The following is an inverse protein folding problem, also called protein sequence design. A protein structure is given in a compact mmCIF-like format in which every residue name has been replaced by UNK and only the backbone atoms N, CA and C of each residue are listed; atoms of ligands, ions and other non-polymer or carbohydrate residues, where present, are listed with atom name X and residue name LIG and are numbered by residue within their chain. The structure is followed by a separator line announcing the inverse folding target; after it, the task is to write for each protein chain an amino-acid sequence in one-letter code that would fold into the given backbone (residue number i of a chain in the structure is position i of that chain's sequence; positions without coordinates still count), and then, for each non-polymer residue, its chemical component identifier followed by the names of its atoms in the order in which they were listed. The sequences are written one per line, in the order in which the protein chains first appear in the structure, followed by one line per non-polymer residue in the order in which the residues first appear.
data_IF_704378258157
#
_entry.id   IF_704378258157
#
_cell.length_a   1.000
_cell.length_b   1.000
_cell.length_c   1.000
_cell.angle_alpha   90.00
_cell.angle_beta   90.00
_cell.angle_gamma   90.00
#
_symmetry.space_group_name_H-M   'P 1'
#
loop_
_entity.id
_entity.type
_entity.pdbx_description
1 polymer ?
#
# COMPACT_ATOMS: atom_id res chain seq x y z
N UNK A 1 5.61 17.59 1.82
CA UNK A 1 4.55 17.25 0.82
C UNK A 1 4.07 18.11 -0.19
N UNK A 2 5.53 19.58 0.10
CA UNK A 2 5.48 20.49 -1.24
C UNK A 2 5.61 19.89 -2.22
N UNK A 3 6.87 18.87 -2.34
CA UNK A 3 7.57 18.33 -3.49
C UNK A 3 6.94 17.08 -4.14
N UNK A 4 5.76 16.51 -3.47
CA UNK A 4 5.00 15.80 -4.41
C UNK A 4 3.87 16.25 -4.84
N UNK A 5 3.23 17.29 -4.26
CA UNK A 5 2.30 18.43 -4.84
C UNK A 5 2.75 19.39 -6.22
N UNK A 6 4.41 18.90 -6.88
CA UNK A 6 4.80 19.56 -7.73
C UNK A 6 4.14 18.51 -8.72
N UNK A 7 4.22 16.88 -8.44
CA UNK A 7 4.29 15.74 -9.41
C UNK A 7 3.06 16.28 -9.93
N UNK A 8 2.40 15.98 -11.37
CA UNK A 8 1.62 16.36 -12.11
C UNK A 8 0.97 14.79 -12.95
N UNK A 9 1.97 14.47 -13.62
CA UNK A 9 1.70 13.61 -14.41
C UNK A 9 2.18 11.78 -13.83
N UNK A 10 1.45 10.81 -14.04
CA UNK A 10 1.98 9.31 -13.70
C UNK A 10 3.38 9.52 -13.95
N UNK A 11 3.37 9.73 -14.88
CA UNK A 11 5.05 9.45 -15.48
C UNK A 11 6.14 10.17 -14.51
N UNK A 12 5.79 11.52 -14.09
CA UNK A 12 6.33 12.53 -13.04
C UNK A 12 6.64 11.57 -11.58
N UNK A 13 5.19 11.16 -11.32
CA UNK A 13 5.72 10.23 -9.77
C UNK A 13 6.37 9.43 -9.96
N UNK A 14 5.96 8.29 -11.27
CA UNK A 14 6.91 6.77 -11.35
C UNK A 14 8.61 6.78 -11.34
N UNK A 15 8.93 8.41 -12.03
CA UNK A 15 10.32 8.46 -12.06
C UNK A 15 10.62 8.88 -10.70
N UNK A 16 10.11 10.16 -10.27
CA UNK A 16 10.33 10.54 -8.59
C UNK A 16 10.54 8.79 -7.22
N UNK A 17 9.33 8.36 -8.02
CA UNK A 17 9.50 7.11 -6.31
C UNK A 17 10.19 6.29 -6.88
N UNK A 18 10.95 5.70 -7.68
CA UNK A 18 11.90 5.48 -8.92
C UNK A 18 13.72 5.84 -8.18
N UNK A 19 13.65 6.98 -8.28
CA UNK A 19 15.06 7.57 -7.94
C UNK A 19 14.86 7.51 -6.39
N UNK A 20 13.54 8.04 -5.36
CA UNK A 20 13.64 7.99 -4.32
C UNK A 20 13.67 6.24 -3.52
N UNK A 21 13.14 5.69 -3.38
CA UNK A 21 13.15 4.05 -3.91
C UNK A 21 14.06 3.10 -4.17
N UNK A 22 14.44 2.57 -3.47
CA UNK A 22 14.79 0.84 -3.83
C UNK A 22 13.93 -0.14 -4.81
N UNK A 23 14.43 -0.96 -5.38
CA UNK A 23 13.38 -2.03 -5.82
C UNK A 23 12.77 -2.83 -4.90
N UNK A 24 13.27 -2.97 -3.18
CA UNK A 24 12.82 -3.90 -2.56
C UNK A 24 11.68 -3.04 -1.61
N UNK A 25 11.81 -1.64 -1.52
CA UNK A 25 10.78 -0.71 -1.26
C UNK A 25 9.79 -0.48 -1.77
N UNK A 26 9.98 -0.15 -2.96
CA UNK A 26 8.85 -0.43 -4.18
C UNK A 26 7.91 -1.34 -3.57
N UNK A 27 8.65 -2.66 -4.20
CA UNK A 27 7.80 -4.09 -3.71
C UNK A 27 7.36 -4.14 -2.26
N UNK A 28 8.01 -3.43 -1.10
CA UNK A 28 7.26 -3.39 0.14
C UNK A 28 5.97 -2.12 -0.18
N UNK A 29 6.13 -1.54 -0.62
CA UNK A 29 5.00 -0.51 -0.46
C UNK A 29 4.36 -1.20 -1.33
N UNK A 30 3.80 -2.11 -2.27
CA UNK A 30 2.87 -2.58 -3.68
C UNK A 30 2.09 -3.53 -2.70
N UNK A 31 2.81 -4.43 -1.89
CA UNK A 31 2.70 -5.65 -0.84
C UNK A 31 1.69 -4.73 -0.03
N UNK A 32 2.06 -3.70 0.56
CA UNK A 32 1.26 -3.39 1.80
C UNK A 32 -0.49 -2.75 1.43
N UNK A 33 -0.24 -2.07 -0.17
CA UNK A 33 -1.27 -2.27 -0.86
C UNK A 33 -2.01 -2.99 -0.87
N UNK A 34 -1.93 -3.89 -1.72
CA UNK A 34 -2.21 -5.33 -1.91
C UNK A 34 -2.47 -6.01 -0.74
N UNK A 35 -1.81 -6.00 0.26
CA UNK A 35 -2.64 -6.38 2.12
C UNK A 35 -3.70 -5.56 2.26
N UNK A 36 -3.99 -4.45 2.13
CA UNK A 36 -4.98 -3.25 2.28
C UNK A 36 -6.22 -4.23 1.76
N UNK A 37 -6.05 -4.18 0.03
CA UNK A 37 -7.11 -4.65 -0.39
C UNK A 37 -7.81 -6.23 -0.28
N UNK A 38 -7.00 -7.02 0.23
CA UNK A 38 -6.97 -8.05 0.95
C UNK A 38 -7.85 -8.04 2.01
N UNK A 39 -7.48 -7.55 3.02
CA UNK A 39 -7.96 -7.23 3.45
C UNK A 39 -9.55 -6.73 4.05
N UNK A 40 -9.75 -5.80 2.95
CA UNK A 40 -11.03 -5.04 2.52
C UNK A 40 -12.05 -6.39 1.86
N UNK A 41 -11.48 -6.93 1.36
CA UNK A 41 -12.22 -8.43 0.69
C UNK A 41 -12.46 -9.54 1.60
N UNK A 42 -12.76 -9.18 3.31
CA UNK A 42 -12.60 -9.76 4.33
C UNK A 42 -11.33 -11.15 4.23
N UNK A 43 -10.78 -11.19 3.57
CA UNK A 43 -9.14 -12.44 3.56
C UNK A 43 -8.58 -12.18 5.19
N UNK A 44 -8.48 -13.89 6.02
CA UNK A 44 -8.12 -14.39 6.89
C UNK A 44 -6.72 -13.87 6.89
N UNK A 45 -5.92 -12.94 7.59
CA UNK A 45 -4.73 -12.38 7.68
C UNK A 45 -3.70 -13.80 7.58
N UNK A 46 -3.86 -14.92 8.14
CA UNK A 46 -2.52 -16.10 7.53
C UNK A 46 -2.49 -16.39 6.24
N UNK A 47 -4.00 -16.19 5.84
CA UNK A 47 -3.85 -16.44 3.85
C UNK A 47 -3.34 -15.50 3.20
N UNK A 48 -3.37 -13.82 3.86
CA UNK A 48 -2.59 -12.88 3.42
C UNK A 48 -1.21 -13.21 3.33
N UNK A 49 -0.71 -13.80 4.56
CA UNK A 49 0.81 -13.19 4.70
C UNK A 49 1.15 -14.11 3.95
N UNK A 50 0.52 -16.08 3.83
CA UNK A 50 1.02 -16.89 2.64
C UNK A 50 1.37 -16.73 1.45
N UNK A 51 0.00 -15.59 1.32
CA UNK A 51 -0.01 -15.17 -0.25
C UNK A 51 1.03 -14.31 -0.51
N UNK A 52 1.16 -13.13 -0.31
CA UNK A 52 1.78 -11.88 -0.08
C UNK A 52 3.67 -12.58 0.39
N UNK A 53 3.49 -13.47 1.15
CA UNK A 53 4.99 -13.70 1.64
C UNK A 53 5.49 -12.94 2.52
N UNK A 54 4.77 -12.76 3.20
CA UNK A 54 5.13 -11.52 4.57
C UNK A 54 5.07 -11.87 5.66
N UNK A 55 5.01 -11.65 6.99
CA UNK A 55 4.91 -11.91 8.00
C UNK A 55 3.36 -11.85 8.40
N UNK A 56 2.51 -12.56 9.21
CA UNK A 56 1.39 -11.97 10.34
C UNK A 56 1.62 -10.43 10.37
N UNK A 57 2.39 -10.32 11.62
CA UNK A 57 2.90 -9.17 12.02
C UNK A 57 2.57 -8.21 11.11
N UNK A 58 3.49 -8.08 9.98
CA UNK A 58 3.23 -6.76 8.51
C UNK A 58 1.85 -6.69 8.20
N UNK A 59 1.38 -8.03 8.11
CA UNK A 59 -0.17 -7.87 7.75
C UNK A 59 -1.18 -7.03 8.99
N UNK A 60 -0.90 -7.43 10.37
CA UNK A 60 -1.57 -6.76 11.37
C UNK A 60 -1.39 -5.65 11.51
N UNK A 61 0.20 -4.96 11.43
CA UNK A 61 0.31 -3.21 10.87
C UNK A 61 0.08 -2.48 9.91
N UNK A 62 -0.42 -3.30 8.70
CA UNK A 62 -1.25 -2.55 7.47
C UNK A 62 -2.78 -2.74 8.04
N UNK A 63 -3.63 -3.77 8.48
CA UNK A 63 -5.14 -3.41 9.11
C UNK A 63 -4.98 -2.41 10.11
N UNK A 64 -4.13 -2.26 11.27
CA UNK A 64 -4.23 -1.43 11.62
C UNK A 64 -4.48 0.39 11.17
N UNK A 65 -3.28 0.33 10.19
CA UNK A 65 -3.80 1.67 9.83
C UNK A 65 -4.76 1.39 8.69
N UNK A 66 -5.19 0.77 8.53
CA UNK A 66 -6.53 0.50 7.09
C UNK A 66 -7.34 0.58 8.35
N UNK A 67 -7.80 0.33 9.09
CA UNK A 67 -9.31 0.45 9.99
C UNK A 67 -9.25 1.46 10.99
N UNK A 68 -8.30 2.04 11.54
CA UNK A 68 -8.04 2.78 12.81
C UNK A 68 -6.70 4.27 12.07
N UNK A 69 -5.84 4.00 10.89
CA UNK A 69 -5.59 5.16 10.93
C UNK A 69 -6.09 6.56 9.78
N UNK A 70 -5.42 7.22 8.86
CA UNK A 70 -5.73 8.19 8.87
C UNK A 70 -6.66 8.01 7.00
N UNK A 71 -7.20 7.10 6.81
CA UNK A 71 -8.26 6.88 6.18
C UNK A 71 -7.47 7.47 4.39
N UNK A 72 -6.39 6.95 4.15
CA UNK A 72 -5.08 7.20 2.77
C UNK A 72 -5.43 6.13 2.23
N UNK A 73 -5.73 4.53 2.42
CA UNK A 73 -5.93 3.63 1.99
C UNK A 73 -7.30 3.56 1.78
N UNK A 74 -8.30 3.85 2.14
CA UNK A 74 -9.85 3.81 1.45
C UNK A 74 -9.86 5.01 0.76
N UNK A 75 -9.38 6.07 0.77
CA UNK A 75 -8.93 7.23 -0.99
C UNK A 75 -8.84 6.41 -1.79
N UNK A 76 -7.57 5.61 -2.14
CA UNK A 76 -6.98 4.69 -2.84
C UNK A 76 -7.91 3.79 -3.56
N UNK A 77 -8.17 2.81 -2.28
CA UNK A 77 -9.09 1.42 -2.96
C UNK A 77 -10.80 1.81 -3.11
N UNK A 78 -11.13 2.94 -2.70
CA UNK A 78 -12.60 2.79 -2.70
C UNK A 78 -13.18 3.51 -4.17
N UNK A 79 -11.98 3.85 -5.49
CA UNK A 79 -11.65 4.55 -6.41
C UNK A 79 -12.26 3.34 -7.00
N UNK A 80 -12.74 2.01 -7.68
CA UNK A 80 -13.33 1.09 -7.85
C UNK A 80 -14.39 1.09 -7.46
N UNK A 81 -15.33 2.07 -8.41
CA UNK A 81 -16.41 1.70 -8.85
C UNK A 81 -16.97 1.34 -9.92
#
# INVERSE_FOLDING_TARGET
MEAFSRLKTKEQISNFIRDLLTLPEIEEFANRLEIARLLLEGGSYQRIAKRIGVSTTTVTRVAHWLFKGCGGYWKVLKSKK
#
